data_IF_307641831481
#
_entry.id   IF_307641831481
#
_cell.length_a   1.000
_cell.length_b   1.000
_cell.length_c   1.000
_cell.angle_alpha   90.00
_cell.angle_beta   90.00
_cell.angle_gamma   90.00
#
_symmetry.space_group_name_H-M   'P 1'
#
loop_
_entity.id
_entity.type
_entity.pdbx_description
1 polymer ?
#
# COMPACT_ATOMS: atom_id res chain seq x y z
N UNK A 1 -2.99 -4.05 19.18
CA UNK A 1 -3.37 -4.08 17.91
C UNK A 1 -2.43 -3.42 16.99
N UNK A 2 -1.75 -3.68 16.30
CA UNK A 2 -0.61 -3.00 15.86
C UNK A 2 -0.90 -2.85 14.21
N UNK A 3 -1.25 -4.07 13.47
CA UNK A 3 -1.37 -4.04 12.01
C UNK A 3 -2.63 -3.48 11.68
N UNK A 4 -2.68 -2.66 10.35
CA UNK A 4 -3.76 -1.99 9.80
C UNK A 4 -4.77 -2.81 9.50
N UNK A 5 -4.65 -4.43 9.23
CA UNK A 5 -5.57 -5.16 9.44
C UNK A 5 -6.55 -5.34 10.42
N UNK A 6 -5.64 -5.39 11.67
CA UNK A 6 -6.71 -5.01 13.41
C UNK A 6 -7.40 -3.99 13.32
N UNK A 7 -7.02 -2.56 12.95
CA UNK A 7 -7.59 -1.01 12.84
C UNK A 7 -8.78 -1.09 11.99
N UNK A 8 -9.03 -1.63 10.59
CA UNK A 8 -9.40 -1.58 10.10
C UNK A 8 -11.08 -2.56 10.40
N UNK A 9 -10.88 -3.58 10.71
CA UNK A 9 -12.52 -4.51 11.32
C UNK A 9 -12.92 -3.22 12.38
N UNK A 10 -11.93 -2.95 13.39
CA UNK A 10 -12.51 -2.06 14.19
C UNK A 10 -13.21 -0.61 14.11
N UNK A 11 -12.75 0.11 12.75
CA UNK A 11 -13.01 1.05 12.47
C UNK A 11 -14.71 0.74 12.04
N UNK A 12 -14.61 -0.11 10.80
CA UNK A 12 -15.76 -1.17 10.65
C UNK A 12 -16.78 -1.26 11.59
N UNK A 13 -16.27 -1.77 12.79
CA UNK A 13 -17.52 -2.17 13.85
C UNK A 13 -17.65 -0.81 14.56
N UNK A 14 -17.39 0.20 14.26
CA UNK A 14 -17.87 1.78 14.69
C UNK A 14 -16.99 2.08 16.09
N UNK A 15 -15.75 1.65 16.16
CA UNK A 15 -14.53 1.83 17.41
C UNK A 15 -14.79 3.62 16.75
N UNK A 16 -13.94 4.24 17.92
CA UNK A 16 -13.71 5.83 18.07
C UNK A 16 -12.53 5.47 17.67
N UNK A 17 -11.81 6.81 16.52
CA UNK A 17 -10.55 6.84 16.48
C UNK A 17 -9.59 7.38 17.87
N UNK A 18 -10.54 7.72 19.15
CA UNK A 18 -9.24 7.93 20.16
C UNK A 18 -9.47 6.47 20.70
N UNK A 19 -10.45 5.73 21.15
CA UNK A 19 -9.95 4.11 21.62
C UNK A 19 -8.61 3.65 20.85
N UNK A 20 -9.13 3.56 18.90
CA UNK A 20 -8.18 2.81 18.31
C UNK A 20 -6.71 3.74 18.56
N UNK A 21 -6.35 4.75 18.90
CA UNK A 21 -5.17 5.28 18.87
C UNK A 21 -4.69 4.89 20.69
N UNK A 22 -5.47 4.67 21.62
CA UNK A 22 -5.26 4.27 22.79
C UNK A 22 -4.98 3.07 22.52
N UNK A 23 -5.50 1.88 22.28
CA UNK A 23 -5.38 0.63 22.01
C UNK A 23 -3.16 0.50 21.01
N UNK A 24 -3.41 1.47 20.30
CA UNK A 24 -2.19 1.67 19.47
C UNK A 24 -1.03 1.72 20.31
N UNK A 25 -1.17 3.32 21.40
CA UNK A 25 -0.10 3.42 22.21
C UNK A 25 0.28 2.70 23.53
N UNK A 26 -1.09 1.55 24.07
CA UNK A 26 -1.12 0.22 24.33
C UNK A 26 -0.14 -0.46 23.90
N UNK A 27 -0.44 -1.28 22.87
CA UNK A 27 0.47 -1.94 22.24
C UNK A 27 1.65 -1.59 22.07
N UNK A 28 2.07 -0.75 21.75
CA UNK A 28 3.53 -0.05 21.81
C UNK A 28 4.07 -0.26 23.05
N UNK A 29 3.32 -0.32 23.93
CA UNK A 29 3.79 -0.18 25.58
C UNK A 29 4.35 -1.77 25.65
N UNK A 30 3.07 -2.33 25.53
CA UNK A 30 3.41 -3.72 25.80
C UNK A 30 4.69 -4.41 24.83
N UNK A 31 4.67 -4.05 23.68
CA UNK A 31 5.74 -4.37 23.05
C UNK A 31 7.17 -4.25 23.43
N UNK A 32 7.02 -2.81 23.18
CA UNK A 32 8.43 -2.03 24.02
C UNK A 32 9.13 -2.83 25.11
N UNK A 33 8.17 -3.28 26.70
CA UNK A 33 8.30 -4.04 27.50
C UNK A 33 9.03 -5.09 27.43
N UNK A 34 8.31 -6.01 26.49
CA UNK A 34 8.62 -7.14 26.13
C UNK A 34 10.08 -7.43 25.35
N UNK A 35 9.97 -6.58 24.60
CA UNK A 35 11.29 -6.70 23.42
C UNK A 35 12.61 -6.67 24.33
N UNK A 36 12.43 -5.25 25.37
CA UNK A 36 13.48 -5.07 25.98
C UNK A 36 13.65 -5.30 27.69
N UNK A 37 12.62 -5.45 27.91
CA UNK A 37 13.05 -6.28 29.38
C UNK A 37 13.24 -8.08 29.55
N UNK A 38 13.03 -8.36 27.77
CA UNK A 38 12.92 -9.53 28.36
C UNK A 38 12.48 -10.53 29.66
N UNK A 39 11.24 -10.19 30.25
CA UNK A 39 10.99 -11.24 31.30
C UNK A 39 11.52 -10.19 32.50
N UNK A 40 12.56 -9.50 32.25
CA UNK A 40 13.19 -8.86 33.66
C UNK A 40 11.93 -7.37 33.86
N UNK A 41 12.39 -8.13 35.32
CA UNK A 41 11.67 -6.39 36.34
C UNK A 41 12.59 -5.30 35.72
N UNK A 42 11.17 -4.21 35.19
CA UNK A 42 11.85 -3.07 35.21
C UNK A 42 11.91 -2.03 36.66
N UNK A 43 13.08 -1.60 37.09
CA UNK A 43 12.63 -1.34 38.91
C UNK A 43 13.73 0.00 38.50
N UNK A 44 13.55 0.76 39.65
CA UNK A 44 14.01 2.62 39.50
C UNK A 44 13.83 3.76 39.14
N UNK A 45 14.41 4.77 39.16
CA UNK A 45 13.79 5.85 38.60
C UNK A 45 13.92 5.91 37.13
N UNK A 46 12.99 6.04 36.94
CA UNK A 46 12.20 5.80 34.91
C UNK A 46 12.25 7.17 34.27
N UNK A 47 13.23 7.73 33.39
CA UNK A 47 13.49 8.57 32.82
C UNK A 47 12.80 8.37 31.24
N UNK A 48 12.24 9.42 30.73
CA UNK A 48 11.58 9.47 29.57
C UNK A 48 12.27 10.23 28.59
N UNK A 49 12.66 9.77 27.36
CA UNK A 49 14.09 10.54 26.57
C UNK A 49 13.36 10.38 25.26
N UNK A 50 14.00 11.00 24.04
CA UNK A 50 13.67 10.89 22.60
C UNK A 50 12.10 11.31 22.28
N UNK A 51 12.18 11.46 21.25
CA UNK A 51 10.13 11.82 20.80
C UNK A 51 9.45 11.20 21.00
N UNK A 52 9.28 10.32 20.45
CA UNK A 52 8.30 9.78 20.68
C UNK A 52 7.36 10.27 22.11
N UNK A 53 8.21 9.68 23.00
CA UNK A 53 8.18 9.55 24.69
C UNK A 53 8.17 11.33 25.42
N UNK A 54 8.88 12.58 24.52
CA UNK A 54 8.82 13.53 24.76
C UNK A 54 7.70 14.63 24.39
N UNK A 55 7.36 13.91 23.28
CA UNK A 55 6.07 14.30 22.64
C UNK A 55 4.49 13.99 22.76
N UNK A 56 4.59 12.39 23.44
CA UNK A 56 3.38 11.66 23.65
C UNK A 56 3.13 11.62 24.99
N UNK A 57 2.19 12.44 25.61
CA UNK A 57 1.88 12.21 26.95
C UNK A 57 1.03 10.68 27.52
N UNK A 58 -0.06 10.92 26.36
CA UNK A 58 -0.80 9.41 26.24
C UNK A 58 0.09 8.62 26.82
N UNK A 59 1.30 8.57 25.45
CA UNK A 59 1.99 6.68 25.47
C UNK A 59 3.01 6.98 27.06
N UNK A 60 3.53 8.83 27.54
CA UNK A 60 4.14 8.19 28.89
C UNK A 60 2.96 7.63 29.97
N UNK A 61 1.97 8.42 29.91
CA UNK A 61 0.86 7.63 30.76
C UNK A 61 0.57 5.91 31.05
N UNK A 62 0.42 5.49 30.00
CA UNK A 62 0.53 4.42 29.47
C UNK A 62 1.78 3.69 29.98
N UNK A 63 2.91 4.10 29.97
CA UNK A 63 3.99 3.10 30.50
C UNK A 63 3.88 3.33 32.05
N UNK A 64 3.60 4.47 32.65
CA UNK A 64 3.54 4.84 34.05
C UNK A 64 2.27 3.17 34.66
N UNK A 65 0.86 3.31 33.77
CA UNK A 65 0.21 2.44 34.17
C UNK A 65 0.48 1.27 34.43
N UNK A 66 1.35 0.96 32.97
CA UNK A 66 1.38 -0.65 32.71
C UNK A 66 2.91 -0.88 33.87
N UNK A 67 3.90 -0.27 33.81
CA UNK A 67 4.88 -0.59 34.94
C UNK A 67 4.61 -0.22 36.49
N UNK A 68 3.19 0.51 36.14
CA UNK A 68 3.14 1.01 37.85
C UNK A 68 4.09 1.74 39.04
N UNK A 69 4.29 2.98 37.53
CA UNK A 69 5.32 3.89 38.32
C UNK A 69 4.73 5.26 37.75
N UNK A 70 6.00 6.19 38.32
CA UNK A 70 5.72 7.37 37.46
C UNK A 70 7.22 7.94 37.07
N UNK A 71 7.16 8.01 35.85
CA UNK A 71 8.35 8.01 34.86
C UNK A 71 8.48 9.50 35.10
N UNK A 72 9.57 10.43 34.85
CA UNK A 72 9.82 11.57 34.99
C UNK A 72 10.66 12.22 33.39
N UNK A 73 9.98 13.14 32.81
CA UNK A 73 10.34 13.92 31.74
C UNK A 73 11.12 14.95 31.62
N UNK A 74 12.71 14.82 31.76
CA UNK A 74 13.64 15.70 32.19
C UNK A 74 13.31 16.94 30.86
N UNK A 75 13.67 17.81 31.56
CA UNK A 75 14.14 19.33 30.57
C UNK A 75 14.88 18.46 29.27
N UNK A 76 15.01 19.46 27.95
CA UNK A 76 15.84 18.75 27.11
C UNK A 76 15.98 17.28 26.88
N UNK A 77 15.27 16.58 27.17
CA UNK A 77 14.91 14.98 27.36
C UNK A 77 15.10 14.46 25.30
N UNK A 78 15.04 15.73 24.68
CA UNK A 78 15.72 15.41 23.24
C UNK A 78 16.76 15.52 22.77
N UNK A 79 17.56 16.16 23.66
CA UNK A 79 19.06 16.60 23.55
C UNK A 79 19.98 15.45 24.21
N UNK A 80 19.48 15.13 25.06
CA UNK A 80 20.38 13.76 26.12
C UNK A 80 21.29 12.98 25.40
N UNK A 81 21.22 12.61 24.42
CA UNK A 81 22.51 11.60 23.29
C UNK A 81 23.20 13.01 23.37
N UNK A 82 22.95 13.96 22.65
CA UNK A 82 24.14 15.08 22.62
C UNK A 82 24.90 15.44 23.48
N UNK A 83 24.08 15.78 24.59
CA UNK A 83 24.53 16.49 25.89
C UNK A 83 25.28 15.20 26.36
N UNK A 84 24.96 14.20 25.92
CA UNK A 84 26.09 13.01 27.24
C UNK A 84 27.13 12.51 25.95
N UNK A 85 26.95 13.04 24.23
CA UNK A 85 28.16 12.96 23.51
C UNK A 85 29.04 14.59 24.36
N UNK A 86 28.60 15.23 24.70
CA UNK A 86 29.35 16.50 24.91
C UNK A 86 29.96 16.48 26.14
N UNK A 87 29.83 16.00 27.19
CA UNK A 87 30.28 15.55 28.51
C UNK A 87 31.28 13.91 28.16
N UNK A 88 31.35 13.78 27.39
CA UNK A 88 32.33 12.51 26.82
C UNK A 88 33.31 13.34 25.38
N UNK A 89 33.31 14.53 25.21
CA UNK A 89 34.16 15.24 24.59
C UNK A 89 35.34 15.82 25.53
N UNK A 90 36.17 15.10 25.59
CA UNK A 90 37.70 15.20 25.80
C UNK A 90 38.88 16.25 25.85
N UNK A 91 38.85 16.27 24.19
CA UNK A 91 39.39 16.66 23.20
C UNK A 91 39.25 18.27 22.53
N UNK A 92 39.85 19.02 22.82
CA UNK A 92 39.54 20.25 22.12
C UNK A 92 40.16 20.05 20.62
N UNK A 93 39.03 20.62 19.63
CA UNK A 93 39.19 21.42 18.19
C UNK A 93 39.26 22.09 17.63
N UNK A 94 40.20 22.57 17.00
CA UNK A 94 39.94 24.03 15.91
C UNK A 94 38.82 24.13 15.19
N UNK A 95 37.38 24.53 15.23
CA UNK A 95 36.63 24.47 14.41
C UNK A 95 37.02 25.15 12.74
N UNK A 96 37.99 25.74 12.66
CA UNK A 96 38.75 26.13 11.40
C UNK A 96 39.02 25.31 10.71
N UNK A 97 39.92 23.95 11.51
CA UNK A 97 40.40 22.57 10.69
C UNK A 97 39.13 21.73 10.54
N UNK A 98 38.30 21.95 11.14
CA UNK A 98 37.03 21.09 11.17
C UNK A 98 36.43 21.49 9.50
N UNK A 99 36.80 22.60 9.97
CA UNK A 99 35.74 23.72 8.80
C UNK A 99 36.57 22.60 7.27
N UNK A 100 37.86 23.24 7.38
CA UNK A 100 38.93 22.81 6.31
C UNK A 100 38.77 21.08 5.67
N UNK A 101 38.41 20.38 7.12
CA UNK A 101 38.52 18.67 6.59
C UNK A 101 37.10 18.60 5.83
N UNK A 102 35.63 19.52 6.36
CA UNK A 102 34.46 19.12 5.51
C UNK A 102 34.78 19.33 4.57
N UNK A 103 34.93 20.86 4.11
CA UNK A 103 35.54 21.38 2.64
C UNK A 103 36.19 19.95 1.44
N UNK A 104 37.56 19.48 2.15
CA UNK A 104 38.17 18.47 1.72
C UNK A 104 37.65 16.90 1.85
N UNK A 105 36.10 16.70 2.57
CA UNK A 105 35.33 15.73 2.59
C UNK A 105 35.21 14.73 1.03
N UNK A 106 35.57 14.22 0.50
CA UNK A 106 34.98 12.79 -0.50
C UNK A 106 34.31 12.30 -0.50
N UNK A 107 33.51 11.44 0.20
CA UNK A 107 32.66 10.65 0.07
C UNK A 107 33.23 9.25 -1.05
N UNK A 108 33.76 9.06 -0.68
CA UNK A 108 34.46 8.05 -1.57
C UNK A 108 33.23 6.67 -1.64
N UNK A 109 32.29 6.42 -2.32
CA UNK A 109 31.25 5.40 -1.58
C UNK A 109 31.95 3.90 -2.11
N UNK A 110 31.64 3.79 -0.81
CA UNK A 110 32.57 2.14 -0.47
C UNK A 110 31.17 1.29 -0.18
N UNK A 111 30.12 1.52 -0.56
CA UNK A 111 28.99 0.42 -0.82
C UNK A 111 28.83 -0.64 -1.55
N UNK A 112 28.28 -1.61 -1.04
CA UNK A 112 27.85 -2.83 -2.31
C UNK A 112 26.92 -2.10 -3.46
N UNK A 113 27.04 -1.89 -4.58
CA UNK A 113 26.05 -1.88 -5.80
C UNK A 113 25.85 -2.96 -6.45
N UNK A 114 24.93 -1.94 -7.13
CA UNK A 114 24.02 -3.37 -8.41
C UNK A 114 24.06 -2.68 -9.63
N UNK A 115 23.88 -3.27 -10.47
CA UNK A 115 23.68 -2.99 -11.62
C UNK A 115 22.97 -2.14 -11.92
N UNK A 116 23.03 -0.96 -12.90
CA UNK A 116 21.92 -0.07 -13.54
C UNK A 116 20.32 -0.92 -13.78
N UNK A 117 19.59 0.07 -13.65
CA UNK A 117 18.09 -0.92 -13.71
C UNK A 117 17.85 -0.52 -15.12
N UNK A 118 18.69 0.57 -15.72
CA UNK A 118 18.66 0.73 -17.69
C UNK A 118 20.37 1.24 -17.88
N UNK A 119 20.61 0.55 -18.85
CA UNK A 119 21.89 0.82 -19.23
C UNK A 119 22.19 2.03 -19.92
N UNK A 120 21.18 3.09 -20.36
CA UNK A 120 21.07 4.20 -21.34
C UNK A 120 19.21 4.31 -21.79
N UNK A 121 19.26 5.12 -21.94
CA UNK A 121 18.10 6.24 -22.07
C UNK A 121 17.12 5.01 -23.61
N UNK A 122 18.01 4.73 -24.14
CA UNK A 122 17.25 4.36 -25.87
C UNK A 122 16.54 2.82 -24.88
N UNK A 123 17.39 1.72 -23.84
CA UNK A 123 16.76 0.53 -23.14
C UNK A 123 15.42 1.18 -22.66
N UNK A 124 15.25 2.36 -21.71
CA UNK A 124 14.59 2.88 -21.25
C UNK A 124 13.12 3.20 -21.86
N UNK A 125 13.32 3.90 -23.14
CA UNK A 125 12.06 4.24 -24.47
C UNK A 125 11.86 3.47 -24.67
N UNK A 126 12.42 1.90 -24.73
CA UNK A 126 11.82 0.77 -25.35
C UNK A 126 11.14 -0.26 -24.40
N UNK A 127 11.58 0.45 -22.99
CA UNK A 127 10.66 -0.79 -22.04
C UNK A 127 9.30 0.13 -21.71
N UNK A 128 9.87 1.52 -22.11
CA UNK A 128 8.55 2.43 -21.79
C UNK A 128 7.43 2.12 -23.29
N UNK A 129 8.12 2.01 -24.38
CA UNK A 129 7.12 1.94 -25.38
C UNK A 129 6.36 0.08 -25.49
N UNK A 130 6.96 -0.18 -24.61
CA UNK A 130 6.25 -1.60 -24.54
C UNK A 130 5.50 -1.54 -24.04
N UNK A 131 5.28 -1.10 -21.97
CA UNK A 131 4.51 -1.30 -21.30
C UNK A 131 3.00 -0.36 -22.20
N UNK A 132 3.36 0.56 -22.95
CA UNK A 132 2.07 1.45 -23.49
C UNK A 132 0.76 0.37 -24.21
N UNK A 133 1.24 -0.37 -24.86
CA UNK A 133 0.79 -0.91 -25.46
C UNK A 133 -0.45 -1.71 -24.80
N UNK A 134 -0.39 -2.53 -23.55
CA UNK A 134 -1.51 -2.74 -22.41
C UNK A 134 -2.39 -1.80 -21.72
N UNK A 135 -3.63 -1.45 -22.94
CA UNK A 135 -3.92 -0.26 -22.45
C UNK A 135 -5.59 -0.65 -22.55
N UNK A 136 -6.08 0.19 -21.59
CA UNK A 136 -7.89 0.28 -21.95
C UNK A 136 -8.18 1.48 -22.85
N UNK A 137 -9.12 1.17 -23.78
CA UNK A 137 -9.96 2.79 -24.15
C UNK A 137 -10.76 3.60 -23.13
N UNK A 138 -10.04 4.50 -22.87
CA UNK A 138 -10.81 5.71 -22.47
C UNK A 138 -12.00 6.30 -23.23
N UNK A 139 -13.12 6.19 -23.37
CA UNK A 139 -14.08 6.54 -23.91
C UNK A 139 -14.60 8.45 -23.50
N UNK A 140 -15.19 9.01 -23.84
CA UNK A 140 -15.89 10.40 -23.31
C UNK A 140 -17.74 9.35 -22.65
N UNK A 141 -17.85 9.68 -21.49
CA UNK A 141 -19.34 8.92 -21.64
C UNK A 141 -20.19 9.91 -22.12
N UNK A 142 -20.60 9.47 -22.94
CA UNK A 142 -22.24 10.56 -23.95
C UNK A 142 -22.97 9.82 -23.67
N UNK A 143 -24.21 10.69 -23.98
CA UNK A 143 -25.78 9.80 -23.45
C UNK A 143 -25.94 8.52 -24.60
N UNK A 144 -25.21 8.10 -25.33
CA UNK A 144 -25.62 7.24 -26.24
C UNK A 144 -24.67 5.86 -25.99
N UNK A 145 -23.93 5.94 -25.03
CA UNK A 145 -23.40 5.01 -24.56
C UNK A 145 -23.76 3.34 -24.06
N UNK A 146 -25.35 3.54 -23.91
CA UNK A 146 -26.11 2.43 -23.70
C UNK A 146 -26.06 1.79 -22.24
N UNK A 147 -26.50 0.60 -22.06
CA UNK A 147 -26.48 0.23 -20.55
C UNK A 147 -24.92 0.25 -19.89
N UNK A 148 -24.25 0.62 -18.94
CA UNK A 148 -23.33 0.46 -18.63
C UNK A 148 -23.28 -0.15 -17.30
N UNK A 149 -21.82 -1.04 -16.96
CA UNK A 149 -21.22 -1.92 -15.48
C UNK A 149 -20.40 -1.13 -14.87
N UNK A 150 -20.77 -0.86 -13.53
CA UNK A 150 -20.05 -0.42 -12.77
C UNK A 150 -19.37 -1.60 -11.79
N UNK A 151 -18.24 -1.09 -11.46
CA UNK A 151 -17.12 -2.11 -10.65
C UNK A 151 -16.81 -1.09 -9.87
N UNK A 152 -16.88 -1.43 -8.19
CA UNK A 152 -16.45 -0.79 -7.18
C UNK A 152 -15.46 -1.69 -6.61
N UNK A 153 -14.40 -1.15 -6.14
CA UNK A 153 -13.08 -2.02 -5.26
C UNK A 153 -13.07 -0.99 -4.28
N UNK A 154 -13.64 -1.39 -2.69
CA UNK A 154 -13.93 -0.55 -1.42
C UNK A 154 -12.67 -1.54 -0.98
N UNK A 155 -11.50 -0.80 -1.25
CA UNK A 155 -9.80 -1.35 -0.32
C UNK A 155 -9.94 -0.64 1.32
N UNK A 156 -9.16 -1.30 2.06
CA UNK A 156 -9.12 -0.81 3.70
C UNK A 156 -8.76 0.54 3.32
N UNK A 157 -8.48 1.34 2.44
CA UNK A 157 -7.49 2.43 2.59
C UNK A 157 -8.08 3.84 1.33
N UNK A 158 -8.36 3.12 -0.09
CA UNK A 158 -8.71 3.74 -0.82
C UNK A 158 -10.14 3.07 -1.43
N UNK A 159 -10.86 3.71 -2.48
CA UNK A 159 -12.03 3.51 -2.95
C UNK A 159 -11.67 3.64 -4.14
N UNK A 160 -11.93 2.88 -5.60
CA UNK A 160 -11.78 3.00 -6.81
C UNK A 160 -13.29 2.46 -7.71
N UNK A 161 -13.32 3.18 -8.63
CA UNK A 161 -14.58 2.85 -8.73
C UNK A 161 -14.25 3.08 -10.44
N UNK A 162 -14.87 2.07 -11.19
CA UNK A 162 -15.11 2.10 -12.67
C UNK A 162 -16.24 1.81 -13.20
N UNK A 163 -16.82 3.02 -14.59
CA UNK A 163 -17.65 2.39 -15.17
C UNK A 163 -17.28 2.08 -16.57
N UNK A 164 -17.74 0.90 -17.40
CA UNK A 164 -17.21 0.99 -18.47
C UNK A 164 -18.79 0.43 -18.93
N UNK A 165 -18.29 0.39 -20.86
CA UNK A 165 -19.60 0.02 -21.82
C UNK A 165 -19.57 -1.58 -22.45
N UNK A 166 -20.17 -1.91 -23.01
CA UNK A 166 -20.53 -3.24 -23.39
C UNK A 166 -19.54 -3.61 -24.30
N UNK A 167 -18.19 -2.96 -24.56
CA UNK A 167 -17.24 -3.70 -25.38
C UNK A 167 -15.68 -3.53 -24.16
N UNK A 168 -16.41 -3.36 -22.71
CA UNK A 168 -15.39 -2.69 -21.81
C UNK A 168 -14.17 -1.86 -21.92
N UNK A 169 -14.93 -0.92 -22.50
CA UNK A 169 -13.94 0.25 -22.84
C UNK A 169 -13.92 1.40 -21.39
N UNK A 170 -13.25 1.83 -20.59
CA UNK A 170 -13.50 3.24 -19.61
C UNK A 170 -14.09 3.73 -20.25
N UNK A 171 -15.32 4.51 -19.66
CA UNK A 171 -16.19 6.05 -19.45
C UNK A 171 -15.85 6.74 -18.23
N UNK A 172 -15.43 6.22 -17.12
CA UNK A 172 -14.97 6.79 -16.13
C UNK A 172 -14.59 6.16 -14.86
N UNK A 173 -13.28 6.43 -14.46
CA UNK A 173 -12.62 6.05 -13.23
C UNK A 173 -12.78 6.99 -11.84
N UNK A 174 -12.66 6.49 -10.61
CA UNK A 174 -12.28 7.36 -9.70
C UNK A 174 -11.35 6.65 -9.14
N UNK A 175 -10.14 7.11 -8.38
CA UNK A 175 -9.50 6.19 -7.50
C UNK A 175 -9.35 7.22 -6.40
N UNK A 176 -9.82 7.37 -5.16
CA UNK A 176 -9.34 8.20 -3.95
C UNK A 176 -9.50 7.45 -2.38
N UNK A 177 -8.78 8.15 -1.53
CA UNK A 177 -8.66 7.68 -0.09
C UNK A 177 -9.76 7.93 0.31
N UNK A 178 -10.48 6.96 1.14
CA UNK A 178 -12.07 6.11 1.91
C UNK A 178 -12.05 7.06 3.53
N UNK A 179 -10.63 7.87 3.70
CA UNK A 179 -10.49 7.88 5.37
C UNK A 179 -11.08 7.09 6.29
N UNK A 180 -11.09 5.79 5.79
CA UNK A 180 -11.73 4.65 7.02
C UNK A 180 -13.40 4.77 6.75
N UNK A 181 -13.96 5.15 5.63
CA UNK A 181 -15.51 5.28 5.76
C UNK A 181 -15.60 5.31 3.92
N UNK A 182 -16.09 4.60 3.47
CA UNK A 182 -16.18 4.39 2.00
C UNK A 182 -17.66 5.00 1.68
N UNK A 183 -18.19 5.07 2.63
CA UNK A 183 -20.07 5.00 2.29
C UNK A 183 -20.18 6.83 1.79
N UNK A 184 -19.81 7.83 2.39
CA UNK A 184 -19.85 8.80 1.98
C UNK A 184 -19.18 9.07 0.30
N UNK A 185 -18.26 8.68 0.14
CA UNK A 185 -17.57 8.67 -0.76
C UNK A 185 -18.44 7.89 -2.17
N UNK A 186 -18.29 6.50 -1.94
CA UNK A 186 -19.64 5.69 -3.26
C UNK A 186 -20.97 6.55 -3.38
N UNK A 187 -21.69 7.35 -2.78
CA UNK A 187 -22.79 7.84 -2.60
C UNK A 187 -22.61 9.07 -3.53
N UNK A 188 -21.29 10.06 -3.11
CA UNK A 188 -21.04 11.04 -3.61
C UNK A 188 -20.41 10.83 -5.47
N UNK A 189 -19.82 9.56 -5.87
CA UNK A 189 -19.71 9.80 -6.64
C UNK A 189 -20.78 8.60 -7.66
N UNK A 190 -21.62 7.97 -7.44
CA UNK A 190 -23.35 7.48 -7.84
C UNK A 190 -24.07 8.75 -7.81
N UNK A 191 -24.14 9.84 -7.30
CA UNK A 191 -25.23 11.09 -6.94
C UNK A 191 -24.39 11.65 -8.54
N UNK A 192 -23.22 12.16 -8.72
CA UNK A 192 -22.15 12.26 -9.48
C UNK A 192 -23.06 12.10 -10.93
N UNK A 193 -22.72 10.73 -11.38
CA UNK A 193 -22.79 10.00 -11.98
C UNK A 193 -24.64 9.75 -12.97
N UNK A 194 -25.71 10.05 -11.99
CA UNK A 194 -26.42 10.42 -11.99
C UNK A 194 -26.79 11.92 -12.86
N UNK A 195 -26.02 12.52 -12.24
CA UNK A 195 -26.65 13.99 -12.36
C UNK A 195 -25.63 14.02 -13.52
N UNK A 196 -24.68 13.88 -14.04
CA UNK A 196 -23.55 13.97 -15.23
C UNK A 196 -24.07 13.99 -16.35
N UNK A 197 -24.86 12.58 -16.00
CA UNK A 197 -25.70 11.33 -17.16
C UNK A 197 -26.78 11.34 -16.79
N UNK A 198 -28.26 12.43 -17.38
CA UNK A 198 -29.49 11.62 -17.32
C UNK A 198 -29.69 10.95 -17.76
N UNK A 199 -30.33 10.20 -17.51
CA UNK A 199 -30.99 9.15 -18.04
C UNK A 199 -29.99 8.33 -18.29
N UNK A 200 -29.04 7.74 -17.70
CA UNK A 200 -27.80 6.64 -17.10
C UNK A 200 -28.70 5.27 -17.15
N UNK A 201 -28.54 4.38 -17.78
CA UNK A 201 -28.68 3.08 -17.50
C UNK A 201 -27.66 2.45 -17.30
N UNK A 202 -28.05 1.66 -15.76
CA UNK A 202 -27.01 0.50 -15.19
C UNK A 202 -27.36 -0.33 -15.06
N UNK A 203 -26.80 -1.42 -16.20
CA UNK A 203 -26.98 -2.81 -16.36
C UNK A 203 -26.41 -3.56 -14.78
N UNK A 204 -25.47 -3.62 -14.77
CA UNK A 204 -24.85 -3.92 -13.36
C UNK A 204 -24.19 -3.60 -12.55
N UNK A 205 -23.89 -3.22 -11.13
CA UNK A 205 -22.90 -3.00 -9.72
C UNK A 205 -22.10 -4.24 -9.67
N UNK A 206 -21.14 -4.26 -9.50
CA UNK A 206 -20.43 -5.37 -8.57
C UNK A 206 -19.51 -4.44 -7.69
N UNK A 207 -19.17 -5.27 -6.85
CA UNK A 207 -18.63 -4.69 -5.32
C UNK A 207 -17.29 -5.64 -5.21
N UNK A 208 -15.77 -5.32 -4.80
CA UNK A 208 -14.98 -6.39 -4.21
C UNK A 208 -14.49 -5.47 -2.83
N UNK A 209 -13.42 -6.38 -2.45
CA UNK A 209 -12.37 -5.72 -1.53
C UNK A 209 -12.82 -5.44 -0.20
N UNK A 210 -11.72 -5.08 0.86
CA UNK A 210 -12.16 -5.04 2.29
C UNK A 210 -13.65 -4.34 2.38
N UNK A 211 -14.62 -3.86 2.01
CA UNK A 211 -15.22 -3.16 1.78
C UNK A 211 -16.84 -3.75 1.35
N UNK A 212 -16.67 -4.83 0.37
CA UNK A 212 -17.25 -5.38 -0.52
C UNK A 212 -18.41 -5.34 -0.01
N UNK A 213 -19.28 -6.14 1.05
CA UNK A 213 -20.30 -6.61 1.58
C UNK A 213 -20.92 -5.46 2.39
N UNK A 214 -20.15 -4.17 2.91
CA UNK A 214 -20.64 -2.75 3.47
C UNK A 214 -21.47 -2.14 2.04
N UNK A 215 -20.71 -1.73 1.07
CA UNK A 215 -21.10 -1.26 -0.17
C UNK A 215 -21.96 -1.58 -0.50
N UNK A 216 -22.29 -3.05 -0.84
CA UNK A 216 -22.99 -3.74 -1.74
C UNK A 216 -24.66 -3.45 -0.99
N UNK A 217 -24.27 -3.61 0.18
CA UNK A 217 -25.68 -3.73 1.42
C UNK A 217 -26.46 -2.26 1.27
N UNK A 218 -25.26 -1.24 1.39
CA UNK A 218 -25.72 0.12 1.81
C UNK A 218 -26.42 0.50 0.18
N UNK A 219 -25.89 -0.19 -0.77
CA UNK A 219 -26.14 0.97 -2.11
C UNK A 219 -27.06 -0.29 -2.94
N UNK A 220 -27.28 -1.47 -2.59
CA UNK A 220 -28.01 -2.59 -3.11
C UNK A 220 -27.39 -2.75 -4.50
N UNK A 221 -25.64 -3.23 -4.30
CA UNK A 221 -24.94 -3.34 -5.37
C UNK A 221 -26.03 -4.93 -5.80
N UNK A 222 -25.80 -5.49 -7.10
CA UNK A 222 -25.94 -6.54 -7.77
C UNK A 222 -25.39 -7.67 -6.77
N UNK A 223 -24.42 -7.77 -7.12
CA UNK A 223 -23.38 -8.54 -6.67
C UNK A 223 -21.79 -8.15 -5.90
N UNK A 224 -21.64 -8.94 -4.85
CA UNK A 224 -20.27 -8.86 -4.31
C UNK A 224 -19.46 -10.05 -4.67
N UNK A 225 -17.95 -9.72 -5.04
CA UNK A 225 -17.27 -10.36 -6.11
C UNK A 225 -15.97 -10.35 -5.23
N UNK A 226 -15.35 -11.85 -4.46
CA UNK A 226 -13.92 -11.84 -3.74
C UNK A 226 -12.73 -11.57 -4.67
N UNK A 227 -12.01 -10.17 -4.01
CA UNK A 227 -11.22 -9.51 -4.68
C UNK A 227 -10.04 -10.62 -5.35
N UNK A 228 -9.72 -11.50 -5.14
CA UNK A 228 -8.55 -12.31 -6.04
C UNK A 228 -9.56 -12.65 -7.41
N UNK A 229 -11.23 -13.03 -7.24
CA UNK A 229 -11.72 -13.13 -8.55
C UNK A 229 -11.70 -12.06 -9.47
N UNK A 230 -11.78 -10.67 -8.78
CA UNK A 230 -11.60 -9.51 -9.90
C UNK A 230 -10.60 -9.47 -10.42
N UNK A 231 -9.33 -9.25 -9.20
CA UNK A 231 -7.82 -9.29 -10.12
C UNK A 231 -7.86 -10.12 -10.95
N UNK A 232 -7.73 -11.48 -10.63
CA UNK A 232 -7.79 -12.76 -11.78
C UNK A 232 -8.75 -12.38 -13.17
N UNK A 233 -9.97 -11.84 -12.77
CA UNK A 233 -11.04 -11.17 -14.59
C UNK A 233 -10.18 -10.47 -15.00
N UNK A 234 -9.86 -9.31 -14.30
CA UNK A 234 -8.65 -8.00 -14.93
C UNK A 234 -7.32 -8.88 -15.64
N UNK A 235 -6.52 -9.23 -15.23
CA UNK A 235 -5.82 -9.75 -15.66
C UNK A 235 -5.20 -10.70 -16.90
N UNK A 236 -6.56 -11.62 -16.89
CA UNK A 236 -6.79 -12.41 -17.66
C UNK A 236 -7.71 -11.80 -19.39
N UNK A 237 -8.37 -10.72 -19.36
CA UNK A 237 -8.33 -9.91 -20.03
C UNK A 237 -7.86 -8.99 -21.02
N UNK A 238 -6.22 -8.98 -19.85
CA UNK A 238 -4.88 -8.24 -21.05
C UNK A 238 -4.05 -9.47 -21.40
N UNK A 239 -4.25 -10.52 -20.32
CA UNK A 239 -3.62 -11.73 -21.04
C UNK A 239 -4.16 -13.33 -20.76
N UNK A 240 -5.13 -13.79 -21.97
CA UNK A 240 -5.77 -15.36 -21.69
C UNK A 240 -4.47 -15.86 -21.30
N UNK A 241 -3.87 -16.03 -21.11
CA UNK A 241 -3.20 -17.61 -20.99
C UNK A 241 -2.13 -16.94 -20.10
N UNK A 242 -2.51 -15.76 -19.01
CA UNK A 242 -1.95 -15.53 -17.64
C UNK A 242 -1.00 -16.94 -16.30
N UNK A 243 0.00 -17.09 -16.36
CA UNK A 243 0.47 -17.68 -15.32
C UNK A 243 0.46 -17.29 -13.89
N UNK A 244 1.01 -16.07 -13.77
CA UNK A 244 0.84 -15.51 -12.85
C UNK A 244 0.56 -14.35 -12.55
N UNK A 245 0.28 -13.78 -11.37
CA UNK A 245 -0.32 -12.48 -11.18
C UNK A 245 0.23 -11.57 -9.44
N UNK A 246 0.95 -10.47 -10.20
CA UNK A 246 1.54 -10.23 -8.83
C UNK A 246 0.66 -8.26 -8.64
N UNK A 247 -0.12 -8.40 -7.37
CA UNK A 247 -0.83 -7.16 -7.25
C UNK A 247 0.24 -6.75 -6.18
N UNK A 248 0.90 -5.54 -6.27
CA UNK A 248 1.46 -4.89 -4.98
C UNK A 248 0.97 -3.71 -5.19
N UNK A 249 -0.02 -3.38 -3.99
CA UNK A 249 -0.96 -2.47 -3.24
C UNK A 249 -0.28 -1.55 -3.00
N UNK A 250 -0.63 -0.72 -2.01
CA UNK A 250 0.05 0.39 -1.20
C UNK A 250 0.14 -0.33 0.15
N UNK A 251 -0.34 -1.01 1.00
CA UNK A 251 -0.35 -1.87 1.92
C UNK A 251 -0.22 -3.38 1.89
N UNK A 252 -0.41 -3.70 1.04
CA UNK A 252 -0.94 -5.11 1.34
C UNK A 252 -0.15 -5.60 0.09
N UNK A 253 0.10 -6.96 -0.40
CA UNK A 253 0.87 -7.88 -1.65
C UNK A 253 -0.59 -9.04 -1.54
N UNK A 254 -0.96 -9.60 -2.76
CA UNK A 254 -1.24 -10.93 -3.62
C UNK A 254 -0.66 -10.73 -4.70
N UNK A 255 -0.28 -12.30 -4.72
CA UNK A 255 -0.09 -12.77 -5.74
C UNK A 255 -0.41 -14.46 -6.31
N UNK A 256 -1.05 -14.49 -7.04
CA UNK A 256 -1.61 -15.96 -7.64
C UNK A 256 -0.87 -16.72 -8.73
N UNK A 257 -0.70 -17.94 -8.53
CA UNK A 257 -0.64 -18.60 -9.58
C UNK A 257 -1.74 -19.53 -9.91
N UNK A 258 -1.83 -19.56 -11.10
CA UNK A 258 -2.52 -19.50 -12.46
C UNK A 258 -2.20 -21.18 -12.99
N UNK A 259 -3.72 -22.13 -12.99
CA UNK A 259 -3.04 -23.38 -13.35
C UNK A 259 -4.56 -23.91 -14.05
N UNK A 260 -4.07 -24.69 -15.41
CA UNK A 260 -5.50 -24.72 -16.13
C UNK A 260 -6.35 -24.05 -16.01
N UNK A 261 -6.26 -22.45 -16.26
CA UNK A 261 -7.14 -21.42 -16.51
C UNK A 261 -8.07 -21.16 -14.65
N UNK A 262 -7.61 -21.55 -13.84
CA UNK A 262 -7.84 -21.71 -12.40
C UNK A 262 -6.78 -21.11 -11.38
N UNK A 263 -7.16 -20.01 -10.53
CA UNK A 263 -6.05 -19.91 -9.40
C UNK A 263 -6.01 -21.38 -8.53
N UNK A 264 -4.25 -21.52 -8.50
CA UNK A 264 -4.17 -22.84 -7.94
C UNK A 264 -3.31 -22.47 -6.85
N UNK A 265 -3.11 -21.35 -6.27
CA UNK A 265 -2.35 -20.88 -5.12
C UNK A 265 -2.26 -19.26 -4.99
N UNK A 266 -2.38 -18.75 -3.95
CA UNK A 266 -2.51 -17.34 -3.46
C UNK A 266 -1.25 -17.47 -2.11
N UNK A 267 -0.24 -16.56 -2.43
CA UNK A 267 0.24 -15.69 -1.93
C UNK A 267 -0.50 -14.44 -0.87
N UNK A 268 0.08 -14.41 -0.11
CA UNK A 268 0.07 -13.18 0.76
C UNK A 268 0.51 -12.54 1.74
N UNK A 269 0.94 -10.91 1.80
CA UNK A 269 1.61 -10.32 2.88
C UNK A 269 0.83 -8.79 3.39
N UNK A 270 -0.32 -9.13 4.32
CA UNK A 270 -1.12 -8.54 4.65
C UNK A 270 -0.48 -8.06 6.22
N UNK A 271 0.97 -8.86 6.46
CA UNK A 271 1.41 -8.08 7.47
C UNK A 271 2.27 -7.44 7.75
N UNK A 272 3.11 -7.23 6.64
CA UNK A 272 4.40 -6.24 6.38
C UNK A 272 4.27 -5.30 5.12
N UNK A 273 4.76 -3.89 5.63
CA UNK A 273 4.90 -3.13 4.36
C UNK A 273 5.86 -3.05 3.50
N UNK A 274 6.84 -4.04 3.97
CA UNK A 274 8.32 -4.08 3.77
C UNK A 274 8.30 -4.48 2.17
N UNK A 275 7.62 -4.83 1.09
CA UNK A 275 7.15 -5.18 0.33
C UNK A 275 6.21 -4.35 -0.63
N UNK A 276 5.79 -3.28 -0.35
CA UNK A 276 4.64 -2.86 -0.36
C UNK A 276 4.53 -1.09 -0.89
N UNK A 277 3.93 -0.34 -1.16
CA UNK A 277 4.05 1.02 -2.24
C UNK A 277 4.35 1.45 -0.61
N UNK A 278 4.15 1.68 0.50
CA UNK A 278 3.86 2.45 1.49
C UNK A 278 5.25 2.81 2.36
N UNK A 279 5.56 1.28 1.52
CA UNK A 279 7.63 1.19 2.16
C UNK A 279 7.98 2.13 1.57
N UNK A 280 8.51 2.46 0.42
CA UNK A 280 8.96 3.50 -0.54
C UNK A 280 8.09 4.92 -0.27
N UNK A 281 7.16 4.98 -0.02
CA UNK A 281 6.69 6.37 0.94
C UNK A 281 6.77 6.84 1.83
N UNK A 282 7.25 6.01 2.25
CA UNK A 282 7.69 6.16 4.15
C UNK A 282 9.44 7.18 4.08
N UNK A 283 10.02 6.42 2.78
CA UNK A 283 11.79 6.56 2.71
C UNK A 283 11.51 7.85 1.83
N UNK A 284 10.40 8.10 0.94
CA UNK A 284 10.69 9.00 0.27
C UNK A 284 10.20 10.77 0.88
N UNK A 285 9.50 10.21 1.57
CA UNK A 285 8.95 11.30 2.85
C UNK A 285 10.22 11.73 3.60
N UNK A 286 11.23 10.29 4.18
CA UNK A 286 12.07 10.89 4.77
C UNK A 286 13.42 11.61 4.42
N UNK A 287 13.18 11.47 3.33
CA UNK A 287 14.15 12.23 2.52
C UNK A 287 14.18 13.37 1.94
N UNK A 288 12.87 14.03 2.18
CA UNK A 288 12.05 15.29 2.02
C UNK A 288 11.44 15.29 0.20
N UNK A 289 11.21 13.93 -0.09
CA UNK A 289 10.80 13.94 -1.61
C UNK A 289 9.16 13.36 -1.94
N UNK A 290 8.57 14.09 -3.14
CA UNK A 290 7.75 13.15 -3.49
C UNK A 290 7.50 11.58 -3.87
N UNK A 291 6.56 11.06 -3.17
CA UNK A 291 6.80 9.26 -4.26
C UNK A 291 7.46 9.40 -5.70
N UNK A 292 6.28 9.96 -6.41
CA UNK A 292 6.67 10.42 -8.03
C UNK A 292 8.16 10.34 -8.64
N UNK A 293 8.84 11.60 -7.67
CA UNK A 293 9.78 12.49 -7.79
C UNK A 293 10.73 11.09 -7.34
N UNK A 294 10.73 10.60 -6.22
CA UNK A 294 11.63 9.79 -5.65
C UNK A 294 12.09 8.16 -6.76
N UNK A 295 11.16 7.97 -7.07
CA UNK A 295 10.39 7.09 -7.91
C UNK A 295 11.63 7.16 -9.49
N UNK A 296 11.31 8.28 -10.45
CA UNK A 296 11.91 8.71 -10.99
C UNK A 296 13.28 8.83 -10.75
N UNK A 297 13.91 9.70 -10.00
CA UNK A 297 15.40 9.65 -9.97
C UNK A 297 16.18 8.07 -9.60
N UNK A 298 15.29 7.15 -9.47
CA UNK A 298 15.99 6.00 -9.12
C UNK A 298 15.51 5.09 -10.49
N UNK A 299 15.63 5.92 -11.92
CA UNK A 299 15.47 5.17 -13.48
C UNK A 299 16.80 4.88 -13.72
N UNK A 300 17.84 6.15 -13.79
CA UNK A 300 19.04 6.09 -14.18
C UNK A 300 20.38 6.32 -13.03
N UNK A 301 19.90 5.72 -11.78
CA UNK A 301 20.61 5.73 -11.29
C UNK A 301 22.26 4.75 -11.62
N UNK A 302 23.44 5.47 -11.54
CA UNK A 302 24.71 4.89 -12.11
C UNK A 302 24.90 3.19 -11.55
N UNK A 303 24.92 3.40 -9.68
CA UNK A 303 25.13 2.49 -8.60
C UNK A 303 24.34 2.30 -8.02
N UNK A 304 22.89 1.45 -7.78
CA UNK A 304 21.90 1.43 -7.38
C UNK A 304 22.54 0.80 -6.22
N UNK A 305 22.14 0.91 -4.57
CA UNK A 305 22.58 0.50 -3.23
C UNK A 305 21.89 -0.46 -3.64
N UNK A 306 23.09 -2.15 -2.65
CA UNK A 306 22.22 -3.50 -2.52
C UNK A 306 21.78 -3.65 -0.89
N UNK A 307 20.54 -2.81 -0.88
CA UNK A 307 19.54 -3.14 -0.04
C UNK A 307 19.27 -4.24 0.91
N UNK A 308 19.69 -5.77 -0.43
CA UNK A 308 19.22 -6.61 0.15
C UNK A 308 17.32 -6.52 0.35
N UNK A 309 17.04 -7.94 0.88
CA UNK A 309 15.48 -8.02 1.44
C UNK A 309 15.86 -8.00 2.87
N UNK A 310 15.46 -6.96 3.06
CA UNK A 310 15.00 -6.03 4.83
C UNK A 310 13.70 -6.18 4.80
N UNK A 311 13.19 -6.20 6.43
CA UNK A 311 12.23 -5.56 6.98
C UNK A 311 12.34 -3.66 7.08
N UNK A 312 11.05 -2.89 7.01
CA UNK A 312 11.62 -1.49 7.05
C UNK A 312 12.07 -1.10 8.21
N UNK A 313 11.70 -1.40 9.48
CA UNK A 313 12.90 -1.56 10.43
C UNK A 313 14.59 -1.21 10.47
N UNK A 314 14.73 -2.18 9.87
CA UNK A 314 16.23 -2.45 9.46
C UNK A 314 17.05 -2.27 7.98
N UNK A 315 15.84 -1.90 7.50
CA UNK A 315 15.92 -1.03 5.92
C UNK A 315 16.60 0.43 6.17
N UNK A 316 16.00 0.95 7.14
CA UNK A 316 15.83 2.61 7.98
C UNK A 316 18.01 2.67 8.41
N UNK A 317 18.09 1.79 9.05
CA UNK A 317 19.84 1.77 9.12
C UNK A 317 20.44 1.63 8.23
N UNK A 318 20.07 0.62 7.31
CA UNK A 318 20.88 0.03 6.29
C UNK A 318 20.92 1.74 5.42
N UNK A 319 19.75 2.23 4.97
CA UNK A 319 19.35 3.70 3.97
C UNK A 319 20.26 4.67 4.91
N UNK A 320 20.62 4.83 5.88
CA UNK A 320 20.80 5.96 6.69
C UNK A 320 22.71 5.34 6.35
N UNK A 321 23.06 4.10 6.75
CA UNK A 321 24.65 3.85 6.74
C UNK A 321 24.46 3.86 5.23
N UNK A 322 24.26 3.40 4.20
CA UNK A 322 24.65 4.03 2.31
C UNK A 322 24.92 5.40 2.32
N UNK A 323 24.11 6.08 2.67
CA UNK A 323 24.16 8.09 2.68
C UNK A 323 25.78 8.25 3.58
N UNK A 324 25.64 7.33 4.97
CA UNK A 324 26.96 7.85 5.11
C UNK A 324 28.11 7.71 4.32
N UNK A 325 27.87 6.59 3.70
CA UNK A 325 28.92 5.45 2.51
C UNK A 325 29.15 6.51 1.43
N UNK A 326 28.33 7.56 1.08
CA UNK A 326 28.34 8.40 -0.12
C UNK A 326 27.24 8.28 -1.12
N UNK A 327 26.48 7.15 -0.70
CA UNK A 327 25.44 6.96 -1.51
C UNK A 327 24.39 8.01 -2.27
N UNK A 328 24.55 8.22 -3.23
CA UNK A 328 22.96 9.47 -4.02
C UNK A 328 21.97 8.77 -3.62
N UNK A 329 21.20 10.68 -3.51
CA UNK A 329 19.79 9.98 -3.40
C UNK A 329 19.26 8.67 -4.70
N UNK A 330 19.65 9.31 -6.33
CA UNK A 330 19.22 7.90 -6.96
C UNK A 330 19.54 6.77 -6.59
N UNK A 331 20.37 6.90 -6.13
CA UNK A 331 21.44 5.06 -5.87
C UNK A 331 20.71 4.36 -4.73
N UNK A 332 19.72 5.57 -3.45
CA UNK A 332 19.41 4.96 -2.80
C UNK A 332 17.67 4.39 -3.27
N UNK A 333 17.09 5.59 -4.36
CA UNK A 333 16.06 5.30 -4.53
C UNK A 333 16.07 3.92 -5.46
N UNK A 334 17.18 3.83 -6.21
CA UNK A 334 17.06 2.28 -7.24
C UNK A 334 17.38 1.11 -5.98
N UNK A 335 17.84 1.77 -5.38
CA UNK A 335 18.16 0.37 -4.77
C UNK A 335 16.38 -0.10 -3.35
N UNK A 336 16.03 1.07 -3.05
CA UNK A 336 14.62 0.59 -2.40
C UNK A 336 13.85 0.21 -3.64
N UNK A 337 13.66 0.32 -4.66
CA UNK A 337 12.79 -0.12 -5.39
C UNK A 337 13.39 -1.67 -5.74
N UNK A 338 14.54 -1.97 -5.78
CA UNK A 338 15.14 -3.01 -6.22
C UNK A 338 14.62 -3.99 -5.03
N UNK A 339 14.64 -3.65 -3.66
CA UNK A 339 14.42 -4.17 -2.42
C UNK A 339 12.92 -4.60 -2.31
N UNK A 340 11.83 -3.62 -2.51
CA UNK A 340 10.38 -4.13 -2.87
C UNK A 340 10.20 -5.14 -3.06
N UNK A 341 10.50 -5.42 -4.83
CA UNK A 341 10.97 -6.88 -5.44
C UNK A 341 11.60 -8.25 -4.96
N UNK A 342 13.19 -7.74 -4.14
CA UNK A 342 13.68 -9.00 -3.41
C UNK A 342 12.24 -9.49 -2.45
N UNK A 343 11.95 -8.59 -1.78
CA UNK A 343 11.15 -8.84 -0.54
C UNK A 343 10.33 -9.45 -1.15
N UNK A 344 8.76 -9.13 -2.52
CA UNK A 344 7.81 -9.61 -2.78
C UNK A 344 8.66 -11.25 -2.89
N UNK A 345 9.57 -11.78 -3.94
CA UNK A 345 9.76 -12.23 -4.75
C UNK A 345 10.11 -13.76 -3.62
N UNK A 346 11.26 -13.59 -2.76
CA UNK A 346 12.02 -14.05 -1.75
C UNK A 346 11.49 -14.18 -0.38
N UNK A 347 10.59 -13.53 -0.03
CA UNK A 347 10.36 -13.48 1.17
C UNK A 347 8.56 -13.59 1.20
N UNK A 348 7.95 -13.22 0.12
CA UNK A 348 6.22 -13.57 0.26
C UNK A 348 5.98 -14.65 -0.70
N UNK A 349 6.71 -14.66 -2.12
CA UNK A 349 6.12 -15.60 -3.00
C UNK A 349 6.84 -16.63 -2.79
N UNK A 350 8.43 -16.77 -2.02
CA UNK A 350 9.01 -17.83 -1.56
C UNK A 350 9.80 -18.55 -3.02
N UNK A 351 9.78 -17.88 -4.22
CA UNK A 351 10.01 -18.62 -5.24
C UNK A 351 11.56 -19.17 -5.05
N UNK A 352 12.48 -19.77 -5.38
CA UNK A 352 13.44 -20.79 -5.69
C UNK A 352 14.05 -20.61 -7.02
N UNK A 353 13.46 -20.21 -7.56
CA UNK A 353 13.96 -19.61 -9.43
C UNK A 353 12.72 -18.62 -9.84
N UNK A 354 13.36 -18.21 -11.10
CA UNK A 354 12.22 -17.24 -11.80
C UNK A 354 11.01 -18.34 -12.66
N UNK A 355 11.50 -19.32 -13.21
CA UNK A 355 10.94 -20.45 -13.69
C UNK A 355 9.19 -20.76 -13.27
N UNK A 356 9.69 -21.01 -11.67
CA UNK A 356 8.53 -21.19 -11.26
C UNK A 356 7.37 -20.52 -11.11
N UNK A 357 7.18 -18.92 -11.50
CA UNK A 357 6.49 -18.49 -11.76
C UNK A 357 5.98 -18.37 -13.57
N UNK A 358 6.08 -19.04 -14.07
CA UNK A 358 6.07 -19.05 -15.21
C UNK A 358 7.01 -17.60 -16.41
N UNK A 359 5.84 -17.49 -17.27
CA UNK A 359 6.46 -16.69 -18.63
C UNK A 359 5.43 -15.61 -18.70
N UNK A 360 3.95 -15.96 -18.74
CA UNK A 360 2.93 -15.15 -18.73
C UNK A 360 2.55 -14.31 -17.39
N UNK A 361 2.88 -13.44 -17.40
CA UNK A 361 2.93 -12.64 -15.72
C UNK A 361 2.44 -11.14 -16.24
N UNK A 362 1.37 -11.49 -15.35
CA UNK A 362 0.89 -9.79 -15.02
C UNK A 362 1.07 -9.07 -13.87
N UNK A 363 1.44 -8.01 -14.01
CA UNK A 363 1.82 -7.26 -12.77
C UNK A 363 0.60 -5.66 -12.41
N UNK A 364 0.40 -5.68 -11.48
CA UNK A 364 -0.74 -4.82 -10.91
C UNK A 364 -0.80 -4.24 -9.91
N UNK A 365 -1.44 -3.47 -9.40
CA UNK A 365 -1.29 -2.39 -7.90
C UNK A 365 -0.80 -1.46 -8.10
N UNK A 366 -1.39 -0.08 -7.44
CA UNK A 366 -0.74 1.08 -7.22
C UNK A 366 0.64 1.17 -7.54
N UNK A 367 1.49 0.47 -7.23
CA UNK A 367 2.81 0.34 -6.91
C UNK A 367 3.88 0.07 -8.36
N UNK A 368 3.19 -0.83 -9.07
CA UNK A 368 4.04 -0.44 -10.53
C UNK A 368 3.77 0.39 -11.31
N UNK A 369 3.36 0.93 -11.07
CA UNK A 369 3.65 2.50 -11.67
C UNK A 369 4.24 3.31 -11.20
N UNK A 370 5.40 2.87 -10.29
CA UNK A 370 6.71 2.92 -10.34
C UNK A 370 7.58 2.21 -11.26
N UNK A 371 7.70 2.81 -12.49
CA UNK A 371 8.91 2.05 -13.59
C UNK A 371 10.03 1.44 -13.16
N UNK A 372 10.92 2.07 -11.83
CA UNK A 372 11.92 2.02 -11.57
C UNK A 372 11.76 0.16 -10.58
N UNK A 373 10.77 0.40 -9.95
CA UNK A 373 9.96 -1.52 -9.16
C UNK A 373 9.75 -2.12 -10.47
N UNK A 374 9.26 -1.68 -11.41
CA UNK A 374 8.89 -2.49 -12.72
C UNK A 374 9.59 -3.42 -13.40
N UNK A 375 10.75 -2.13 -13.65
CA UNK A 375 11.63 -2.45 -14.14
C UNK A 375 12.91 -3.45 -13.07
N UNK A 376 12.88 -3.15 -11.86
CA UNK A 376 14.18 -4.12 -11.32
C UNK A 376 12.73 -5.44 -11.32
N UNK A 377 11.68 -5.71 -11.18
CA UNK A 377 10.94 -6.86 -11.39
C UNK A 377 11.29 -7.77 -12.68
N UNK A 378 11.52 -6.91 -13.80
CA UNK A 378 11.92 -7.77 -15.10
C UNK A 378 13.06 -7.63 -14.67
N UNK A 379 14.21 -7.07 -14.20
CA UNK A 379 15.49 -7.77 -14.25
C UNK A 379 15.52 -8.99 -13.73
N UNK A 380 15.23 -8.85 -12.14
CA UNK A 380 15.28 -10.06 -11.04
C UNK A 380 14.68 -11.40 -11.87
N UNK A 381 13.37 -10.89 -12.65
CA UNK A 381 12.63 -11.93 -13.02
C UNK A 381 13.26 -13.03 -14.50
N UNK A 382 14.27 -11.72 -14.94
CA UNK A 382 14.72 -12.07 -16.63
C UNK A 382 14.13 -12.60 -17.22
N UNK A 383 12.63 -11.91 -17.18
CA UNK A 383 11.49 -12.09 -18.16
C UNK A 383 10.86 -10.64 -18.47
N UNK A 384 9.51 -10.57 -19.16
CA UNK A 384 9.00 -9.25 -19.52
C UNK A 384 8.00 -9.46 -19.22
N UNK A 385 7.00 -8.48 -18.31
CA UNK A 385 6.09 -8.42 -17.85
C UNK A 385 4.85 -7.75 -18.42
N UNK A 386 3.67 -8.19 -18.51
CA UNK A 386 2.71 -6.92 -18.43
C UNK A 386 2.17 -6.22 -17.61
N UNK A 387 1.97 -4.60 -17.92
CA UNK A 387 1.85 -4.10 -17.03
C UNK A 387 0.46 -3.26 -17.24
N UNK A 388 -0.87 -3.39 -16.94
CA UNK A 388 -1.91 -2.86 -17.58
C UNK A 388 -1.29 -1.29 -16.98
N UNK A 389 -2.33 -0.04 -17.88
CA UNK A 389 -2.23 1.53 -18.36
C UNK A 389 -3.19 1.76 -16.42
N UNK A 390 -3.77 0.68 -16.62
CA UNK A 390 -4.81 0.64 -15.26
C UNK A 390 -4.78 0.29 -13.90
N UNK A 391 -3.39 -0.20 -14.02
CA UNK A 391 -2.79 -1.10 -12.72
C UNK A 391 -2.90 -0.85 -11.59
N UNK A 392 -3.57 0.39 -11.32
CA UNK A 392 -4.05 0.79 -10.06
C UNK A 392 -5.77 0.42 -9.87
N UNK A 393 -6.51 0.04 -10.90
CA UNK A 393 -7.67 0.49 -10.90
C UNK A 393 -8.53 -1.53 -11.20
N UNK A 394 -6.99 -2.70 -11.49
CA UNK A 394 -7.87 -3.88 -11.74
C UNK A 394 -8.91 -4.71 -11.11
N UNK A 395 -8.42 -4.57 -9.73
CA UNK A 395 -9.84 -4.82 -8.90
C UNK A 395 -10.98 -3.87 -9.50
N UNK A 396 -11.53 -2.99 -9.24
CA UNK A 396 -12.68 -2.03 -9.78
C UNK A 396 -13.03 -2.84 -11.03
N UNK A 397 -11.94 -2.45 -12.34
CA UNK A 397 -12.36 -3.07 -13.52
C UNK A 397 -12.99 -4.66 -13.95
N UNK A 398 -11.64 -5.25 -13.20
CA UNK A 398 -12.43 -7.01 -13.06
C UNK A 398 -13.94 -7.20 -12.32
N UNK A 399 -14.07 -6.38 -11.24
CA UNK A 399 -15.19 -6.54 -10.82
C UNK A 399 -16.29 -6.05 -11.70
N UNK A 400 -16.63 -4.82 -12.75
CA UNK A 400 -17.37 -4.40 -13.58
C UNK A 400 -17.26 -5.48 -14.92
N UNK A 401 -16.04 -5.77 -15.23
CA UNK A 401 -15.95 -7.11 -16.41
C UNK A 401 -17.20 -8.19 -15.71
N UNK A 402 -16.80 -8.68 -14.79
CA UNK A 402 -17.22 -10.18 -13.96
C UNK A 402 -19.16 -9.81 -14.55
N UNK A 403 -19.43 -8.50 -13.50
CA UNK A 403 -20.91 -8.18 -13.76
C UNK A 403 -21.44 -8.08 -15.14
N UNK A 404 -20.41 -7.38 -16.06
CA UNK A 404 -21.08 -7.48 -17.58
C UNK A 404 -21.25 -9.04 -17.73
N UNK A 405 -20.48 -9.69 -17.57
CA UNK A 405 -19.91 -11.40 -18.15
C UNK A 405 -21.56 -12.34 -17.41
N UNK A 406 -21.81 -11.71 -16.37
CA UNK A 406 -23.22 -12.13 -15.69
C UNK A 406 -24.42 -11.39 -15.58
N UNK A 407 -24.70 -10.23 -16.44
CA UNK A 407 -25.66 -9.72 -16.90
C UNK A 407 -26.21 -10.15 -18.26
N UNK A 408 -27.10 -9.80 -17.68
CA UNK A 408 -28.22 -10.93 -19.02
C UNK A 408 -28.21 -9.29 -19.88
N UNK A 409 -28.93 -9.83 -21.59
CA UNK A 409 -29.48 -9.01 -22.33
C UNK A 409 -30.01 -7.56 -22.00
N UNK A 410 -30.94 -7.65 -21.20
CA UNK A 410 -31.66 -6.72 -20.33
C UNK A 410 -31.76 -6.29 -19.10
N UNK A 411 -30.69 -6.49 -18.91
CA UNK A 411 -30.18 -6.76 -17.59
C UNK A 411 -30.25 -4.55 -16.39
N UNK A 412 -30.81 -4.42 -15.48
CA UNK A 412 -31.05 -3.54 -14.81
C UNK A 412 -30.56 -3.72 -13.54
N UNK A 413 -29.60 -2.90 -13.29
CA UNK A 413 -28.62 -3.15 -11.51
C UNK A 413 -29.96 -2.48 -10.83
N UNK A 414 -29.93 -3.77 -9.56
CA UNK A 414 -30.58 -3.18 -7.91
C UNK A 414 -29.85 -1.79 -7.54
N UNK A 415 -29.07 -1.30 -7.89
CA UNK A 415 -28.37 -0.42 -7.32
C UNK A 415 -29.39 1.20 -7.21
N UNK A 416 -29.53 1.62 -5.81
CA UNK A 416 -30.01 2.90 -6.12
C UNK A 416 -29.88 3.96 -6.52
N UNK A 417 -31.63 3.98 -7.09
CA UNK A 417 -31.14 5.18 -7.71
C UNK A 417 -31.30 6.58 -7.29
N UNK A 418 -31.07 7.78 -8.51
CA UNK A 418 -30.80 9.34 -7.87
C UNK A 418 -31.43 9.74 -7.01
N UNK A 419 -32.75 9.90 -6.81
CA UNK A 419 -33.78 9.85 -5.57
C UNK A 419 -33.56 9.21 -4.03
N UNK A 420 -33.01 8.19 -4.07
CA UNK A 420 -32.77 7.03 -3.28
C UNK A 420 -31.66 7.56 -2.31
N UNK A 421 -30.72 7.74 -3.40
CA UNK A 421 -29.17 8.34 -3.28
C UNK A 421 -29.29 9.18 -2.47
N UNK A 422 -30.22 10.54 -3.03
CA UNK A 422 -30.41 11.66 -1.94
C UNK A 422 -30.94 11.68 -0.89
N UNK A 423 -31.95 10.69 -0.29
CA UNK A 423 -32.35 10.49 0.68
C UNK A 423 -32.10 9.50 1.29
N UNK A 424 -30.58 9.00 1.04
CA UNK A 424 -29.86 7.92 1.84
C UNK A 424 -29.34 8.34 2.86
N UNK A 425 -29.53 7.65 4.02
CA UNK A 425 -28.80 7.78 5.28
C UNK A 425 -29.09 6.15 5.85
N UNK A 426 -27.59 6.43 6.64
CA UNK A 426 -26.94 5.09 7.22
C UNK A 426 -26.42 5.64 9.08
N UNK A 427 -27.56 4.27 9.45
CA UNK A 427 -27.29 4.45 11.13
C UNK A 427 -26.02 3.10 11.54
N UNK A 428 -25.20 3.59 12.13
CA UNK A 428 -24.15 2.62 12.31
C UNK A 428 -24.79 2.43 14.06
N UNK A 429 -24.86 0.65 14.11
CA UNK A 429 -25.22 0.57 15.56
C UNK A 429 -23.68 -0.63 15.67
N UNK A 430 -23.40 -0.27 17.00
CA UNK A 430 -22.85 -1.11 17.96
C UNK A 430 -23.44 -2.45 18.66
N UNK A 431 -23.34 -3.44 18.20
CA UNK A 431 -23.97 -4.63 19.01
C UNK A 431 -22.69 -5.60 19.15
N UNK A 432 -23.10 -5.67 20.94
CA UNK A 432 -21.80 -6.34 21.36
C UNK A 432 -22.55 -7.89 21.32
N UNK A 433 -21.67 -8.96 20.68
CA UNK A 433 -22.12 -10.36 20.69
C UNK A 433 -21.43 -10.71 22.41
N UNK A 434 -23.09 -11.06 22.34
CA UNK A 434 -23.09 -12.12 24.13
C UNK A 434 -22.50 -13.67 24.16
N UNK A 435 -22.27 -14.02 22.68
CA UNK A 435 -21.57 -15.52 22.93
C UNK A 435 -20.72 -15.66 22.62
N UNK A 436 -20.04 -14.82 22.15
CA UNK A 436 -18.13 -15.14 22.37
C UNK A 436 -17.49 -13.96 23.14
N UNK A 437 -16.35 -14.71 24.06
CA UNK A 437 -15.29 -14.01 24.53
C UNK A 437 -14.28 -13.32 23.41
N UNK A 438 -14.34 -14.06 22.59
CA UNK A 438 -13.36 -13.82 21.46
C UNK A 438 -13.94 -12.54 20.08
N UNK A 439 -13.52 -11.23 20.58
CA UNK A 439 -14.35 -10.55 19.51
C UNK A 439 -13.57 -10.78 18.03
N UNK A 440 -13.27 -11.34 17.57
CA UNK A 440 -12.42 -11.47 16.16
C UNK A 440 -13.70 -12.33 14.91
N UNK A 441 -15.15 -12.56 15.61
CA UNK A 441 -15.88 -13.55 14.25
C UNK A 441 -17.44 -12.50 14.04
N UNK A 442 -17.61 -11.52 14.22
CA UNK A 442 -18.65 -10.93 14.24
C UNK A 442 -18.59 -10.33 12.69
N UNK A 443 -18.47 -11.33 11.79
CA UNK A 443 -18.40 -10.68 10.50
C UNK A 443 -17.99 -11.52 9.18
N UNK A 444 -18.63 -12.68 10.08
CA UNK A 444 -18.12 -14.03 9.18
C UNK A 444 -19.72 -15.10 9.32
N UNK A 445 -20.87 -14.82 8.90
CA UNK A 445 -21.77 -15.27 8.63
C UNK A 445 -22.95 -14.97 7.88
#
# INVERSE_FOLDING_TARGET
VFAKSDIQPLINQGAQAGDIAASIYQAVVNQTIAGLAQGRPIKGNILYLGGPLTFSGTLRRSFDKTLGVTGTLPENSLLFVAMGAAFYADEESDLREVAKRLDEYSATATYVSLPPLFANKQEYEDFHARHLKATVPCLPFGADCGPVHIGIDSGSTTIKLVVIDNDANILFERYRPNLGNPIPLVRETLLGLYKDHPGLQIASVTTTGYGEELVKNAFHCDRGLVETVAHFTAAKHFLPDVDFIIDIGGQDMKCFKIEDGAISNIFLNEACSSGCGSFLQTFAQALGYDVKEFAALGLFADKPVDLGSRCTVFMNSSVKQAQKDGASIENISAGLSISVVKNALYKVIRASSPEELGRNIVVQGGTFYNEAVLRAFEKEMGVNVIRPDIAGLMGAYGAALYGKAKAGAHARSTVLTQLELEHFSQKVNTVQCQGRSEERRVGKE
#
